data_IF_168182293788
#
_entry.id   IF_168182293788
#
_cell.length_a   1.000
_cell.length_b   1.000
_cell.length_c   1.000
_cell.angle_alpha   90.00
_cell.angle_beta   90.00
_cell.angle_gamma   90.00
#
_symmetry.space_group_name_H-M   'P 1'
#
loop_
_entity.id
_entity.type
_entity.pdbx_description
1 polymer ?
#
# COMPACT_ATOMS: atom_id res chain seq x y z
N UNK A 1 -16.33 3.93 -36.90
CA UNK A 1 -15.16 4.74 -37.77
C UNK A 1 -13.97 5.31 -37.10
N UNK A 2 -13.10 4.44 -37.75
CA UNK A 2 -11.64 4.49 -37.48
C UNK A 2 -11.32 5.51 -37.55
N UNK A 3 -10.73 6.24 -35.88
CA UNK A 3 -10.42 7.03 -35.87
C UNK A 3 -8.84 6.99 -36.09
N UNK A 4 -8.52 7.55 -37.18
CA UNK A 4 -6.84 7.88 -37.43
C UNK A 4 -6.53 8.36 -36.71
N UNK A 5 -4.93 7.96 -36.03
CA UNK A 5 -4.26 8.46 -34.84
C UNK A 5 -3.33 9.62 -35.93
N UNK A 6 -3.62 10.96 -35.12
CA UNK A 6 -2.15 11.82 -36.21
C UNK A 6 -0.76 11.53 -35.59
N UNK A 7 0.27 11.86 -36.16
CA UNK A 7 1.65 11.34 -35.42
C UNK A 7 1.71 12.13 -34.08
N UNK A 8 1.62 11.06 -33.18
CA UNK A 8 1.57 11.99 -31.94
C UNK A 8 3.11 12.75 -31.49
N UNK A 9 2.57 13.93 -31.25
CA UNK A 9 3.57 14.63 -30.37
C UNK A 9 4.00 13.68 -29.28
N UNK A 10 4.88 13.55 -29.43
CA UNK A 10 6.24 12.96 -28.13
C UNK A 10 6.31 13.84 -27.59
N UNK A 11 6.40 13.12 -26.02
CA UNK A 11 7.76 14.35 -25.49
C UNK A 11 8.79 14.35 -25.83
N UNK A 12 9.41 15.30 -25.62
CA UNK A 12 10.92 15.55 -25.89
C UNK A 12 11.98 15.03 -25.35
N UNK A 13 12.65 14.51 -26.08
CA UNK A 13 14.23 14.01 -25.24
C UNK A 13 14.32 14.41 -23.85
N UNK A 14 14.23 15.57 -23.40
CA UNK A 14 14.44 16.24 -22.36
C UNK A 14 13.54 16.28 -21.09
N UNK A 15 12.09 15.43 -21.52
CA UNK A 15 10.73 15.66 -20.90
C UNK A 15 10.93 14.56 -20.21
N UNK A 16 11.13 14.49 -18.54
CA UNK A 16 10.95 13.56 -17.84
C UNK A 16 9.86 13.16 -17.47
N UNK A 17 9.27 11.55 -16.95
CA UNK A 17 7.95 11.28 -17.12
C UNK A 17 7.80 10.35 -16.09
N UNK A 18 6.80 10.19 -15.04
CA UNK A 18 6.47 9.08 -13.93
C UNK A 18 5.76 7.96 -14.83
N UNK A 19 5.85 7.00 -14.53
CA UNK A 19 5.47 5.64 -15.28
C UNK A 19 4.84 5.03 -14.44
N UNK A 20 3.38 4.78 -14.64
CA UNK A 20 2.33 4.00 -13.98
C UNK A 20 2.07 2.42 -14.93
N UNK A 21 2.31 1.65 -13.74
CA UNK A 21 2.41 -0.05 -14.82
C UNK A 21 0.93 -0.27 -14.35
N UNK A 22 0.81 -1.60 -14.95
CA UNK A 22 -0.74 -2.22 -14.65
C UNK A 22 -2.17 -1.87 -14.11
N UNK A 23 -2.36 -0.72 -15.02
CA UNK A 23 -3.38 -0.02 -14.82
C UNK A 23 -4.53 -0.24 -15.83
N UNK A 24 -5.26 -1.00 -15.32
CA UNK A 24 -6.99 -0.74 -16.26
C UNK A 24 -7.24 0.10 -17.03
N UNK A 25 -7.47 0.16 -18.06
CA UNK A 25 -7.77 1.46 -18.83
C UNK A 25 -9.59 1.13 -19.53
N UNK A 26 -10.08 1.97 -19.63
CA UNK A 26 -11.55 2.03 -20.48
C UNK A 26 -11.79 3.49 -21.13
N UNK A 27 -12.41 3.61 -22.19
CA UNK A 27 -12.44 4.96 -22.52
C UNK A 27 -14.36 4.65 -23.35
N UNK A 28 -15.20 5.49 -22.36
CA UNK A 28 -16.71 5.03 -23.13
C UNK A 28 -16.70 6.50 -23.87
N UNK A 29 -17.84 6.09 -24.94
CA UNK A 29 -18.17 7.34 -25.64
C UNK A 29 -18.72 8.41 -25.24
N UNK A 30 -19.09 9.17 -23.87
CA UNK A 30 -19.28 9.77 -23.01
C UNK A 30 -18.67 11.13 -22.73
N UNK A 31 -19.60 12.08 -22.90
CA UNK A 31 -18.98 13.38 -22.36
C UNK A 31 -19.30 13.52 -20.52
N UNK A 32 -17.59 13.77 -20.04
CA UNK A 32 -18.28 13.63 -18.67
C UNK A 32 -17.31 14.96 -18.24
N UNK A 33 -17.43 16.00 -18.76
CA UNK A 33 -16.28 17.21 -18.67
C UNK A 33 -16.87 17.78 -17.31
N UNK A 34 -18.70 18.01 -17.33
CA UNK A 34 -19.24 18.94 -16.48
C UNK A 34 -19.45 18.33 -14.93
N UNK A 35 -18.97 17.44 -15.14
CA UNK A 35 -19.56 15.70 -13.65
C UNK A 35 -18.64 15.93 -12.49
N UNK A 36 -19.63 16.44 -11.90
CA UNK A 36 -19.00 16.35 -10.09
C UNK A 36 -18.86 14.85 -9.39
N UNK A 37 -18.24 14.86 -8.47
CA UNK A 37 -17.33 14.10 -7.44
C UNK A 37 -18.88 12.87 -7.84
N UNK A 38 -19.76 13.50 -7.22
CA UNK A 38 -21.03 12.33 -6.86
C UNK A 38 -21.73 11.52 -8.14
N UNK A 39 -21.74 12.21 -9.50
CA UNK A 39 -21.81 11.45 -10.03
C UNK A 39 -21.12 10.73 -11.27
N UNK A 40 -19.48 11.22 -11.18
CA UNK A 40 -18.36 10.33 -11.54
C UNK A 40 -18.20 8.93 -10.52
N UNK A 41 -18.95 9.22 -8.99
CA UNK A 41 -18.86 7.56 -8.37
C UNK A 41 -19.93 7.29 -8.40
N UNK A 42 -21.01 7.52 -8.69
CA UNK A 42 -22.40 6.41 -9.54
C UNK A 42 -21.70 6.07 -10.31
N UNK A 43 -21.12 6.54 -11.73
CA UNK A 43 -20.98 5.58 -12.89
C UNK A 43 -19.65 4.53 -12.24
N UNK A 44 -18.28 5.20 -11.86
CA UNK A 44 -17.84 4.15 -10.71
C UNK A 44 -18.85 2.58 -10.41
N UNK A 45 -19.81 2.75 -9.73
CA UNK A 45 -20.71 1.93 -9.13
C UNK A 45 -21.08 1.23 -10.16
N UNK A 46 -21.55 1.26 -11.44
CA UNK A 46 -22.13 0.79 -12.53
C UNK A 46 -21.14 -0.30 -13.25
N UNK A 47 -20.02 0.78 -13.34
CA UNK A 47 -18.74 -0.26 -13.80
C UNK A 47 -18.54 -1.36 -13.14
N UNK A 48 -18.10 -0.95 -11.32
CA UNK A 48 -18.11 -2.28 -10.48
C UNK A 48 -19.17 -3.89 -10.81
N UNK A 49 -20.47 -2.69 -10.79
CA UNK A 49 -21.28 -3.81 -10.94
C UNK A 49 -21.12 -4.70 -12.18
N UNK A 50 -21.14 -4.18 -13.26
CA UNK A 50 -21.08 -4.55 -14.71
C UNK A 50 -19.79 -5.29 -15.09
N UNK A 51 -19.95 -6.46 -15.13
CA UNK A 51 -18.43 -6.92 -15.62
C UNK A 51 -18.42 -7.15 -16.94
N UNK A 52 -18.90 -6.70 -17.98
CA UNK A 52 -18.95 -6.96 -19.22
C UNK A 52 -17.96 -5.84 -19.64
N UNK A 53 -17.76 -4.98 -19.42
CA UNK A 53 -16.77 -3.54 -19.66
C UNK A 53 -14.87 -4.52 -19.62
N UNK A 54 -14.92 -4.21 -21.37
CA UNK A 54 -13.24 -5.10 -21.32
C UNK A 54 -12.30 -3.67 -21.09
N UNK A 55 -12.01 -4.01 -19.89
CA UNK A 55 -10.64 -3.06 -19.16
C UNK A 55 -9.42 -3.44 -20.22
N UNK A 56 -8.44 -2.82 -20.90
CA UNK A 56 -7.02 -3.10 -21.41
C UNK A 56 -6.12 -2.56 -20.22
N UNK A 57 -5.45 -3.39 -19.85
CA UNK A 57 -4.17 -3.60 -18.75
C UNK A 57 -3.09 -2.02 -19.98
N UNK A 58 -2.82 -1.38 -18.95
CA UNK A 58 -2.02 -0.35 -20.08
C UNK A 58 -1.02 0.25 -18.76
N UNK A 59 0.11 0.78 -19.48
CA UNK A 59 1.04 2.00 -18.80
C UNK A 59 0.48 3.39 -18.80
N UNK A 60 0.44 3.78 -18.07
CA UNK A 60 0.62 5.73 -18.23
C UNK A 60 1.72 6.49 -17.99
N UNK A 61 2.03 7.03 -19.09
CA UNK A 61 3.24 7.92 -18.51
C UNK A 61 2.85 9.89 -18.44
N UNK A 62 3.21 10.31 -17.70
CA UNK A 62 2.53 11.49 -17.00
C UNK A 62 3.89 12.46 -17.11
N UNK A 63 4.62 13.07 -17.87
CA UNK A 63 5.47 14.02 -17.99
C UNK A 63 5.31 14.90 -16.71
N UNK A 64 6.39 15.41 -16.17
CA UNK A 64 6.76 16.19 -15.33
C UNK A 64 6.67 17.76 -15.52
N UNK A 65 6.32 18.30 -16.39
CA UNK A 65 6.29 19.74 -17.04
C UNK A 65 4.68 19.75 -17.42
N UNK A 66 4.22 20.95 -17.42
CA UNK A 66 2.99 21.21 -17.55
C UNK A 66 2.52 21.37 -19.21
N UNK A 67 3.28 21.48 -19.73
CA UNK A 67 3.43 21.47 -21.53
C UNK A 67 3.72 19.88 -22.23
N UNK A 68 3.83 18.91 -21.15
CA UNK A 68 3.94 17.85 -21.34
C UNK A 68 2.68 16.86 -21.99
N UNK A 69 3.10 15.77 -23.15
CA UNK A 69 1.98 14.95 -23.01
C UNK A 69 1.62 14.21 -21.96
N UNK A 70 0.71 13.95 -21.90
CA UNK A 70 0.08 12.35 -20.74
C UNK A 70 0.20 11.13 -22.02
N UNK A 71 0.59 9.76 -22.03
CA UNK A 71 0.25 8.80 -22.68
C UNK A 71 -0.25 7.78 -22.09
N UNK A 72 -1.15 6.83 -22.73
CA UNK A 72 -2.07 5.52 -22.82
C UNK A 72 -1.34 4.83 -23.07
N UNK A 73 -0.43 3.59 -22.87
CA UNK A 73 -0.03 2.80 -24.30
C UNK A 73 -0.42 1.13 -23.80
N UNK A 74 -0.49 0.96 -24.43
CA UNK A 74 -1.28 -0.90 -24.32
C UNK A 74 0.19 -1.71 -23.73
N UNK A 75 -0.09 -2.45 -22.89
CA UNK A 75 1.09 -2.90 -21.62
C UNK A 75 1.90 -4.26 -22.53
N UNK A 76 1.49 -5.16 -23.40
CA UNK A 76 1.17 -6.29 -24.32
C UNK A 76 1.89 -4.96 -25.43
N UNK A 77 1.13 -4.96 -26.09
CA UNK A 77 1.54 -4.03 -27.68
C UNK A 77 2.35 -3.13 -27.49
N UNK A 78 2.65 -2.26 -26.87
CA UNK A 78 2.85 -1.25 -26.49
C UNK A 78 3.00 -0.26 -27.72
N UNK A 79 1.33 -0.36 -28.11
CA UNK A 79 0.39 1.06 -28.58
C UNK A 79 0.46 1.86 -28.06
N UNK A 80 0.06 3.13 -28.56
CA UNK A 80 -0.63 4.60 -28.03
C UNK A 80 -1.69 4.08 -28.09
N UNK A 81 -2.52 4.02 -26.99
CA UNK A 81 -4.02 3.96 -26.79
C UNK A 81 -4.47 5.57 -27.16
N UNK A 82 -3.90 6.60 -26.18
CA UNK A 82 -4.29 8.05 -26.37
C UNK A 82 -3.44 8.59 -25.75
N UNK A 83 -2.77 9.73 -26.57
CA UNK A 83 -1.54 10.99 -26.15
C UNK A 83 -2.45 12.46 -26.31
N UNK A 84 -2.47 13.11 -25.03
CA UNK A 84 -2.85 14.37 -24.79
C UNK A 84 -2.19 15.41 -24.13
N UNK A 85 -2.39 16.71 -24.62
CA UNK A 85 -1.71 17.55 -23.58
C UNK A 85 -1.65 17.65 -22.15
N UNK A 86 -1.09 17.91 -20.83
CA UNK A 86 -1.61 17.70 -19.96
C UNK A 86 -2.72 18.83 -19.46
N UNK A 87 -2.53 20.10 -20.43
CA UNK A 87 -3.25 21.24 -19.96
C UNK A 87 -4.95 21.22 -20.27
N UNK A 88 -4.64 19.94 -21.23
CA UNK A 88 -6.19 19.47 -21.94
C UNK A 88 -7.08 19.14 -20.46
N UNK A 89 -6.73 18.74 -19.71
CA UNK A 89 -7.35 18.34 -18.61
C UNK A 89 -8.42 19.14 -18.29
N UNK A 90 -9.89 18.47 -18.00
CA UNK A 90 -10.80 19.75 -17.73
C UNK A 90 -11.68 18.84 -16.51
N UNK A 91 -11.71 17.87 -16.50
CA UNK A 91 -11.95 16.83 -15.28
C UNK A 91 -11.18 15.63 -14.54
N UNK A 92 -10.80 15.94 -13.64
CA UNK A 92 -9.96 14.88 -12.75
C UNK A 92 -10.78 14.11 -11.32
N UNK A 93 -11.23 13.57 -11.54
CA UNK A 93 -12.08 12.96 -10.25
C UNK A 93 -11.86 11.68 -10.06
N UNK A 94 -11.68 11.22 -8.33
CA UNK A 94 -11.66 9.70 -8.14
C UNK A 94 -13.08 9.32 -7.64
N UNK A 95 -13.28 7.95 -7.12
CA UNK A 95 -14.07 7.49 -6.36
C UNK A 95 -13.90 7.66 -4.97
N UNK A 96 -14.88 7.86 -4.42
CA UNK A 96 -14.88 8.07 -2.74
C UNK A 96 -15.47 7.30 -1.73
N UNK A 97 -15.73 5.88 -1.99
CA UNK A 97 -15.78 5.09 -1.13
C UNK A 97 -14.59 3.92 -1.09
N UNK A 98 -15.41 2.31 -0.54
CA UNK A 98 -14.24 1.39 -0.72
C UNK A 98 -14.41 0.78 -2.15
N UNK A 99 -15.71 0.57 -2.69
CA UNK A 99 -15.52 -0.17 -3.69
C UNK A 99 -15.51 0.65 -5.08
N UNK A 100 -15.06 2.01 -4.83
CA UNK A 100 -14.95 3.07 -6.35
C UNK A 100 -13.53 3.68 -5.94
N UNK A 101 -12.95 3.10 -4.67
CA UNK A 101 -11.72 3.79 -4.32
C UNK A 101 -10.43 3.32 -5.57
N UNK A 102 -10.28 2.54 -6.30
CA UNK A 102 -9.79 2.34 -7.11
C UNK A 102 -9.86 3.15 -8.69
N UNK A 103 -10.49 3.54 -9.10
CA UNK A 103 -11.14 4.28 -10.20
C UNK A 103 -10.69 5.76 -9.91
N UNK A 104 -10.05 6.38 -11.28
CA UNK A 104 -9.42 7.74 -11.46
C UNK A 104 -10.83 7.85 -13.08
N UNK A 105 -11.70 8.96 -12.86
CA UNK A 105 -11.91 9.58 -14.14
C UNK A 105 -11.38 11.04 -14.78
N UNK A 106 -10.99 10.69 -16.27
CA UNK A 106 -9.90 12.03 -16.66
C UNK A 106 -10.70 12.23 -17.71
N UNK A 107 -11.28 13.38 -18.16
CA UNK A 107 -11.74 13.68 -19.43
C UNK A 107 -11.15 14.72 -19.80
N UNK A 108 -10.12 15.09 -20.95
CA UNK A 108 -9.78 16.17 -21.98
C UNK A 108 -10.34 16.35 -22.74
N UNK A 109 -10.32 18.36 -23.25
CA UNK A 109 -11.02 18.73 -24.80
C UNK A 109 -9.92 17.95 -25.99
N UNK A 110 -10.86 17.88 -26.99
CA UNK A 110 -10.15 17.73 -28.50
C UNK A 110 -9.57 18.81 -28.65
N UNK A 111 -8.44 19.82 -28.59
CA UNK A 111 -8.06 20.83 -29.52
C UNK A 111 -7.78 20.19 -30.75
N UNK A 112 -8.88 21.07 -31.96
CA UNK A 112 -8.62 20.81 -33.19
C UNK A 112 -7.62 21.60 -33.66
N UNK A 113 -6.44 20.61 -33.41
CA UNK A 113 -5.21 21.65 -34.12
C UNK A 113 -4.81 21.47 -35.79
N UNK A 114 -6.08 21.03 -36.41
CA UNK A 114 -5.38 20.71 -37.78
C UNK A 114 -6.76 21.66 -38.46
N UNK A 115 -6.65 23.06 -37.99
CA UNK A 115 -7.35 24.22 -39.12
C UNK A 115 -6.28 24.56 -40.22
N UNK A 116 -6.62 23.79 -40.92
CA UNK A 116 -6.22 23.60 -42.64
C UNK A 116 -7.78 24.45 -42.62
N UNK A 117 -7.39 26.11 -42.67
CA UNK A 117 -8.07 27.11 -43.56
C UNK A 117 -9.63 26.20 -43.85
N UNK A 118 -10.24 26.38 -42.67
CA UNK A 118 -11.93 26.57 -42.98
C UNK A 118 -12.62 27.70 -43.04
N UNK A 119 -13.34 27.70 -44.49
CA UNK A 119 -14.37 29.13 -44.58
C UNK A 119 -14.90 29.96 -43.12
N UNK A 120 -14.94 30.71 -43.26
CA UNK A 120 -15.52 31.94 -41.98
C UNK A 120 -17.07 31.68 -41.90
N UNK A 121 -17.95 30.79 -42.20
CA UNK A 121 -18.68 30.41 -42.40
C UNK A 121 -19.56 29.22 -41.60
N UNK A 122 -18.77 28.70 -41.32
CA UNK A 122 -18.96 27.39 -40.19
C UNK A 122 -18.94 27.20 -38.81
N UNK A 123 -19.88 26.70 -38.32
CA UNK A 123 -20.40 27.14 -36.85
C UNK A 123 -18.90 26.55 -35.70
N UNK A 124 -19.41 27.24 -34.78
CA UNK A 124 -17.80 26.98 -34.08
C UNK A 124 -17.57 25.78 -33.76
N UNK A 125 -16.38 25.43 -33.73
CA UNK A 125 -15.81 24.25 -33.32
C UNK A 125 -16.75 23.18 -31.95
N UNK A 126 -17.75 22.19 -32.02
CA UNK A 126 -18.01 21.87 -30.71
C UNK A 126 -16.81 21.61 -30.12
N UNK A 127 -16.48 21.92 -29.06
CA UNK A 127 -15.74 21.61 -27.83
C UNK A 127 -15.99 19.50 -27.38
N UNK A 128 -15.37 19.26 -28.09
CA UNK A 128 -15.45 17.12 -27.87
C UNK A 128 -14.79 17.22 -26.91
N UNK A 129 -15.07 16.61 -25.71
CA UNK A 129 -14.33 15.84 -25.00
C UNK A 129 -14.61 14.63 -24.96
N UNK A 130 -13.28 13.82 -24.73
CA UNK A 130 -13.42 12.53 -23.91
C UNK A 130 -12.68 12.89 -22.88
N UNK A 131 -13.59 11.09 -22.51
CA UNK A 131 -13.73 10.68 -21.16
C UNK A 131 -12.82 9.49 -20.93
N UNK A 132 -11.99 9.48 -19.98
CA UNK A 132 -11.30 7.83 -19.77
C UNK A 132 -11.43 7.41 -18.40
N UNK A 133 -11.57 6.31 -18.36
CA UNK A 133 -11.32 5.71 -16.74
C UNK A 133 -10.69 4.87 -16.45
N UNK A 134 -9.66 5.23 -15.37
CA UNK A 134 -8.48 4.37 -14.91
C UNK A 134 -8.89 3.98 -13.99
N UNK A 135 -8.64 2.13 -13.19
CA UNK A 135 -8.49 1.24 -12.65
C UNK A 135 -7.22 1.33 -11.90
N UNK A 136 -6.63 1.87 -10.81
CA UNK A 136 -5.34 1.77 -10.47
C UNK A 136 -5.44 -0.08 -10.10
N UNK A 137 -4.26 -1.07 -9.36
CA UNK A 137 -4.38 -1.86 -8.43
C UNK A 137 -4.90 -1.54 -7.18
N UNK A 138 -4.34 -0.39 -6.94
CA UNK A 138 -5.23 0.06 -5.24
C UNK A 138 -5.28 1.53 -5.00
N UNK A 139 -5.82 1.97 -4.24
CA UNK A 139 -6.46 3.05 -4.06
C UNK A 139 -5.20 4.33 -3.80
N UNK A 140 -3.84 3.84 -3.06
CA UNK A 140 -3.08 4.62 -3.29
C UNK A 140 -2.44 4.73 -4.66
N UNK A 141 -2.45 3.95 -5.60
CA UNK A 141 -2.19 3.97 -7.03
C UNK A 141 -3.08 5.21 -7.28
N UNK A 142 -4.40 5.25 -7.22
CA UNK A 142 -5.75 6.37 -8.00
C UNK A 142 -4.98 7.97 -6.80
N UNK A 143 -4.56 7.43 -5.95
CA UNK A 143 -3.96 8.90 -4.95
C UNK A 143 -3.02 9.47 -5.33
N UNK A 144 -1.88 8.70 -6.03
CA UNK A 144 -0.39 9.12 -6.33
C UNK A 144 -0.63 9.52 -8.38
N UNK A 145 -1.33 9.07 -8.76
CA UNK A 145 -1.81 9.42 -10.37
C UNK A 145 -2.62 11.10 -10.25
N UNK A 146 -3.27 11.15 -8.70
CA UNK A 146 -4.32 12.29 -9.38
C UNK A 146 -3.10 13.23 -8.56
N UNK A 147 -2.46 13.03 -7.25
CA UNK A 147 -1.87 13.83 -6.92
C UNK A 147 -0.72 14.47 -7.82
N UNK A 148 -0.01 13.62 -8.57
CA UNK A 148 0.97 14.29 -9.96
C UNK A 148 0.12 15.13 -10.85
N UNK A 149 -0.87 14.81 -11.06
CA UNK A 149 -1.49 15.52 -12.11
C UNK A 149 -1.68 17.02 -11.79
N UNK A 150 -2.21 16.72 -10.39
CA UNK A 150 -2.71 18.04 -9.57
C UNK A 150 -1.68 19.15 -9.91
N UNK A 151 -0.37 18.62 -8.87
CA UNK A 151 0.93 18.91 -8.61
C UNK A 151 1.21 19.51 -10.25
N UNK A 152 0.95 18.83 -11.17
CA UNK A 152 1.79 19.33 -12.54
C UNK A 152 1.22 20.78 -12.92
N UNK A 153 -0.51 20.02 -12.80
CA UNK A 153 -1.35 21.49 -13.29
C UNK A 153 -1.58 22.83 -12.55
N UNK A 154 -0.53 22.51 -10.72
CA UNK A 154 -1.22 23.50 -10.20
C UNK A 154 0.23 24.48 -9.79
N UNK A 155 1.43 23.68 -10.40
CA UNK A 155 2.80 24.26 -10.26
C UNK A 155 3.31 24.55 -8.75
N UNK A 156 2.46 23.61 -7.88
CA UNK A 156 2.76 23.00 -6.24
C UNK A 156 4.43 22.79 -6.29
N UNK A 157 5.50 23.29 -6.77
CA UNK A 157 6.96 22.72 -6.90
C UNK A 157 7.20 22.92 -5.27
N UNK A 158 7.25 21.52 -4.66
CA UNK A 158 7.76 21.62 -3.22
C UNK A 158 7.03 21.08 -2.07
N UNK A 159 7.47 19.38 -1.93
CA UNK A 159 7.97 18.70 -0.35
C UNK A 159 7.94 17.72 -0.96
N UNK A 160 9.19 17.47 -0.38
CA UNK A 160 10.42 15.98 -0.20
C UNK A 160 9.14 15.24 0.92
N UNK A 161 9.01 14.60 0.68
CA UNK A 161 7.65 13.73 1.40
C UNK A 161 8.37 13.05 2.51
N UNK A 162 8.46 13.43 3.62
CA UNK A 162 8.86 12.88 5.02
C UNK A 162 7.78 11.70 5.34
N UNK A 163 7.88 10.39 5.41
CA UNK A 163 7.49 8.96 5.80
C UNK A 163 6.82 9.22 7.06
N UNK A 164 5.59 8.60 7.32
CA UNK A 164 4.85 7.83 8.68
C UNK A 164 3.80 6.87 8.11
N UNK A 165 4.15 5.41 7.97
CA UNK A 165 3.52 4.37 8.35
C UNK A 165 3.08 4.43 9.40
N UNK A 166 1.75 3.90 10.03
CA UNK A 166 1.15 3.31 11.19
C UNK A 166 0.64 1.75 10.93
N UNK A 167 1.03 0.73 12.03
CA UNK A 167 0.51 -0.81 11.70
C UNK A 167 -0.87 -0.36 12.43
N UNK A 168 -1.79 -1.47 11.95
CA UNK A 168 -2.69 -1.63 12.47
C UNK A 168 -2.30 -3.13 13.55
N UNK A 169 -3.22 -3.46 14.40
CA UNK A 169 -2.17 -4.25 15.51
C UNK A 169 -2.26 -5.66 15.90
N UNK A 170 -1.26 -5.65 16.26
CA UNK A 170 -0.51 -7.39 16.66
C UNK A 170 -1.35 -7.55 17.97
N UNK A 171 -2.34 -8.70 18.01
CA UNK A 171 -3.12 -9.22 19.33
C UNK A 171 -2.24 -10.40 19.54
N UNK A 172 -2.25 -10.74 20.72
CA UNK A 172 -2.02 -12.00 21.26
C UNK A 172 -3.12 -12.72 21.94
N UNK A 173 -3.59 -14.16 21.25
CA UNK A 173 -5.27 -14.49 22.19
C UNK A 173 -4.68 -16.14 22.74
N UNK A 174 -5.72 -16.33 23.42
CA UNK A 174 -5.38 -17.74 24.33
C UNK A 174 -6.69 -18.24 24.23
N UNK A 175 -6.75 -20.06 24.06
CA UNK A 175 -7.30 -20.60 23.66
C UNK A 175 -8.25 -20.49 25.48
N UNK A 176 -9.63 -20.13 25.30
CA UNK A 176 -10.38 -20.03 26.61
C UNK A 176 -10.96 -21.19 26.85
N UNK A 177 -10.50 -22.40 26.57
CA UNK A 177 -10.97 -23.93 26.94
C UNK A 177 -12.25 -24.37 26.46
N UNK A 178 -12.66 -23.61 25.68
CA UNK A 178 -14.07 -24.36 24.67
C UNK A 178 -13.91 -24.71 23.50
N UNK A 179 -12.63 -25.43 23.23
CA UNK A 179 -12.27 -25.78 21.77
C UNK A 179 -12.93 -24.80 21.09
N UNK A 180 -13.34 -23.88 20.74
CA UNK A 180 -14.18 -23.25 19.59
C UNK A 180 -13.20 -21.89 19.44
N UNK A 181 -13.08 -21.30 20.42
CA UNK A 181 -12.50 -19.49 20.51
C UNK A 181 -11.38 -19.09 21.49
N UNK A 182 -10.30 -18.50 20.80
CA UNK A 182 -9.17 -17.52 21.28
C UNK A 182 -9.98 -16.42 21.79
N UNK A 183 -8.96 -15.92 22.70
CA UNK A 183 -9.75 -14.58 23.62
C UNK A 183 -8.48 -13.15 23.94
N UNK A 184 -8.25 -12.37 23.01
CA UNK A 184 -7.52 -11.83 23.40
C UNK A 184 -6.92 -11.21 24.67
N UNK A 185 -5.36 -11.56 24.81
CA UNK A 185 -4.77 -11.27 26.22
C UNK A 185 -4.45 -10.37 26.50
N UNK A 186 -5.30 -10.50 28.05
CA UNK A 186 -5.35 -8.81 28.92
C UNK A 186 -4.03 -8.22 28.68
N UNK A 187 -3.49 -6.95 28.95
CA UNK A 187 -2.55 -6.03 29.05
C UNK A 187 -2.54 -4.96 30.43
N UNK A 188 -1.37 -5.28 30.96
CA UNK A 188 -0.67 -4.00 31.65
C UNK A 188 -0.50 -2.78 31.65
N UNK A 189 -0.70 -1.70 32.38
CA UNK A 189 0.17 -0.35 31.85
C UNK A 189 1.64 -0.77 30.86
N UNK A 190 1.87 -0.08 29.68
CA UNK A 190 3.41 0.42 28.92
C UNK A 190 3.09 -1.75 28.44
N UNK A 191 1.72 -1.58 27.83
CA UNK A 191 1.67 -2.90 26.64
C UNK A 191 2.22 -4.42 27.10
N UNK A 192 1.94 -4.44 28.46
CA UNK A 192 2.47 -5.83 29.76
C UNK A 192 1.95 -6.65 28.98
N UNK A 193 1.85 -8.05 28.23
CA UNK A 193 1.06 -8.75 28.15
C UNK A 193 1.28 -10.00 28.89
N UNK A 194 -0.35 -10.64 29.86
CA UNK A 194 -0.84 -11.12 30.64
C UNK A 194 -0.57 -12.27 30.39
N UNK A 195 0.05 -13.61 30.07
CA UNK A 195 -0.08 -14.77 29.60
C UNK A 195 -0.33 -15.72 30.63
N UNK A 196 -0.97 -16.57 30.34
CA UNK A 196 -1.04 -18.37 31.07
C UNK A 196 0.15 -19.18 30.47
N UNK A 197 0.50 -19.71 31.57
CA UNK A 197 1.35 -20.73 31.31
C UNK A 197 0.55 -22.33 30.82
N UNK A 198 1.03 -22.87 29.34
CA UNK A 198 0.47 -24.13 29.35
C UNK A 198 -1.13 -24.06 28.58
N UNK A 199 -1.21 -22.44 28.06
CA UNK A 199 -2.21 -22.89 27.62
C UNK A 199 -2.09 -22.22 25.90
N UNK A 200 -3.01 -23.29 24.83
CA UNK A 200 -2.59 -22.60 24.06
C UNK A 200 -3.07 -21.18 23.26
N UNK A 201 -1.96 -20.48 22.57
CA UNK A 201 -2.25 -19.48 22.26
C UNK A 201 -1.73 -19.51 20.75
N UNK A 202 -2.72 -18.25 19.87
CA UNK A 202 -2.12 -17.60 18.52
C UNK A 202 -2.43 -16.18 18.74
N UNK A 203 -1.13 -16.10 17.62
CA UNK A 203 -0.33 -14.60 17.41
C UNK A 203 -1.22 -14.08 16.28
N UNK A 204 -2.41 -12.99 16.54
CA UNK A 204 -2.59 -12.14 15.71
C UNK A 204 -1.46 -11.44 14.65
N UNK A 205 -1.45 -10.93 13.57
CA UNK A 205 -0.85 -9.61 12.79
C UNK A 205 -1.52 -9.06 12.47
N UNK A 206 -1.50 -7.66 11.81
CA UNK A 206 -2.05 -6.89 11.38
C UNK A 206 -1.10 -5.81 10.46
N UNK A 207 -0.95 -5.83 8.88
CA UNK A 207 -0.46 -4.61 8.23
C UNK A 207 -1.34 -3.84 7.65
N UNK A 208 -1.66 -2.71 8.19
CA UNK A 208 -2.14 -1.52 7.09
C UNK A 208 -1.18 -0.81 6.76
N UNK A 209 -0.95 0.09 5.11
CA UNK A 209 -0.48 1.00 4.39
C UNK A 209 -1.95 2.49 4.86
N UNK A 210 -1.09 3.26 5.96
CA UNK A 210 -1.87 4.55 6.16
C UNK A 210 -1.83 5.79 4.86
N UNK A 211 -0.39 5.82 4.74
CA UNK A 211 -0.29 6.78 3.76
C UNK A 211 -0.42 6.78 2.38
N UNK A 212 -0.53 7.51 1.52
CA UNK A 212 -0.68 7.30 -0.03
C UNK A 212 0.18 8.07 -0.82
N UNK A 213 0.33 8.77 -0.38
CA UNK A 213 1.56 9.74 -1.25
C UNK A 213 2.58 8.82 -2.09
N UNK A 214 3.56 7.40 -1.75
CA UNK A 214 3.98 6.61 -2.04
C UNK A 214 3.20 5.36 -2.28
N UNK A 215 2.86 4.78 -3.20
CA UNK A 215 2.62 3.18 -3.18
C UNK A 215 3.47 2.14 -2.73
N UNK A 216 3.03 1.41 -1.30
CA UNK A 216 4.23 0.21 -1.63
C UNK A 216 3.18 -0.85 -1.78
N UNK A 217 3.54 -1.80 -3.08
CA UNK A 217 2.57 -2.73 -3.34
C UNK A 217 3.19 -3.96 -2.89
N UNK A 218 2.24 -4.26 -1.44
CA UNK A 218 2.26 -5.36 -0.65
C UNK A 218 1.41 -6.36 -1.24
N UNK A 219 1.91 -7.33 -1.96
CA UNK A 219 1.28 -8.50 -2.39
C UNK A 219 0.80 -9.56 -1.34
N UNK A 220 0.96 -9.72 -0.24
CA UNK A 220 1.03 -10.22 1.10
C UNK A 220 2.04 -10.73 2.12
N UNK A 221 1.56 -10.84 3.41
CA UNK A 221 2.55 -11.29 4.78
C UNK A 221 2.62 -12.60 3.64
N UNK A 222 4.14 -12.81 3.82
CA UNK A 222 4.66 -13.75 3.75
C UNK A 222 5.02 -14.82 4.67
N UNK A 223 5.39 -14.27 5.49
CA UNK A 223 5.43 -15.02 7.22
C UNK A 223 5.52 -14.38 8.48
N UNK A 224 5.08 -14.78 9.47
CA UNK A 224 5.41 -14.86 10.36
C UNK A 224 5.79 -15.83 12.00
N UNK A 225 7.44 -14.41 12.16
CA UNK A 225 8.15 -15.34 12.87
C UNK A 225 8.09 -14.83 14.02
N UNK A 226 8.86 -15.46 15.90
CA UNK A 226 8.32 -15.32 16.56
C UNK A 226 10.12 -15.70 17.35
N UNK A 227 10.78 -14.80 18.06
CA UNK A 227 11.49 -15.43 19.08
C UNK A 227 11.61 -14.98 20.59
N UNK A 228 12.09 -15.79 21.22
CA UNK A 228 12.45 -15.16 22.42
C UNK A 228 13.77 -14.48 22.74
N UNK A 229 13.56 -13.41 23.46
CA UNK A 229 14.60 -12.03 24.27
C UNK A 229 14.22 -10.63 22.95
N UNK A 230 15.43 -9.96 22.91
CA UNK A 230 15.30 -8.86 21.95
C UNK A 230 16.47 -8.83 21.40
N UNK A 231 16.56 -8.05 20.15
CA UNK A 231 17.35 -7.91 19.25
C UNK A 231 17.80 -9.11 18.63
N UNK A 232 17.04 -9.87 18.37
CA UNK A 232 17.74 -11.37 17.64
C UNK A 232 17.64 -11.50 16.57
N UNK A 233 19.17 -12.04 15.95
CA UNK A 233 19.43 -12.40 14.93
C UNK A 233 18.05 -13.13 14.05
N UNK A 234 18.41 -13.47 12.91
CA UNK A 234 17.01 -13.84 12.05
C UNK A 234 17.65 -16.03 12.26
N UNK A 235 18.46 -16.22 12.69
CA UNK A 235 18.79 -17.53 13.18
C UNK A 235 18.29 -17.96 14.46
N UNK A 236 17.40 -16.76 15.04
CA UNK A 236 16.99 -17.10 16.14
C UNK A 236 15.72 -17.34 16.54
N UNK A 237 14.79 -16.61 15.36
CA UNK A 237 13.44 -16.99 14.82
C UNK A 237 13.15 -17.85 14.31
N UNK A 238 12.08 -18.19 15.40
CA UNK A 238 10.84 -19.58 14.71
C UNK A 238 10.31 -19.11 13.40
N UNK A 239 10.14 -20.02 12.45
CA UNK A 239 8.87 -19.68 11.95
C UNK A 239 7.43 -20.13 12.16
N UNK A 240 6.62 -19.86 12.13
CA UNK A 240 5.54 -19.65 12.84
C UNK A 240 4.32 -19.97 11.85
N UNK A 241 4.45 -19.70 10.02
CA UNK A 241 3.28 -19.87 9.07
C UNK A 241 3.52 -18.40 8.82
N UNK A 242 2.48 -17.98 7.81
CA UNK A 242 2.25 -17.25 7.18
C UNK A 242 1.23 -17.31 6.09
N UNK A 243 1.35 -17.92 4.96
CA UNK A 243 0.55 -17.97 3.73
C UNK A 243 -0.80 -18.33 3.89
N UNK A 244 -0.66 -19.51 4.21
CA UNK A 244 -2.03 -20.48 4.11
C UNK A 244 -3.29 -19.78 4.66
N UNK A 245 -3.32 -19.02 6.45
CA UNK A 245 -3.91 -17.89 7.13
C UNK A 245 -3.94 -16.65 6.44
N UNK A 246 -3.85 -16.51 5.53
CA UNK A 246 -3.65 -14.88 5.09
C UNK A 246 -5.24 -14.73 4.75
N UNK A 247 -5.51 -13.97 5.41
CA UNK A 247 -6.63 -13.47 4.91
C UNK A 247 -6.38 -11.47 4.33
N UNK A 248 -6.80 -11.51 2.88
CA UNK A 248 -6.50 -10.09 2.47
C UNK A 248 -7.63 -9.30 3.14
N UNK A 249 -7.32 -8.01 3.47
CA UNK A 249 -8.47 -7.84 4.33
C UNK A 249 -9.33 -6.92 2.94
N UNK A 250 -10.80 -6.78 3.22
CA UNK A 250 -11.55 -5.91 3.28
C UNK A 250 -12.07 -5.83 4.99
N UNK A 251 -11.82 -6.03 5.30
CA UNK A 251 -12.31 -6.32 7.21
C UNK A 251 -11.74 -4.99 7.88
N UNK A 252 -12.43 -3.99 7.85
CA UNK A 252 -13.02 -2.94 8.42
C UNK A 252 -13.22 -1.76 8.07
N UNK A 253 -14.54 -1.27 8.28
CA UNK A 253 -15.45 -0.31 7.79
C UNK A 253 -14.58 0.86 7.81
N UNK A 254 -13.50 0.96 8.07
CA UNK A 254 -12.28 2.23 8.02
C UNK A 254 -11.40 2.17 7.28
N UNK A 255 -10.79 0.72 6.85
CA UNK A 255 -9.58 0.64 6.05
C UNK A 255 -10.39 0.32 4.44
N UNK A 256 -9.32 1.12 3.22
CA UNK A 256 -9.74 1.02 2.09
C UNK A 256 -9.17 -0.18 1.65
N UNK A 257 -10.17 -0.80 0.21
CA UNK A 257 -10.13 -2.39 0.20
C UNK A 257 -8.80 -2.56 -0.86
N UNK A 258 -7.61 -3.65 -0.18
CA UNK A 258 -6.95 -4.02 -0.95
C UNK A 258 -5.16 -3.28 0.18
N UNK A 259 -5.46 -2.53 1.04
CA UNK A 259 -4.12 -1.94 1.74
C UNK A 259 -3.53 -2.49 3.16
N UNK A 260 -4.11 -3.68 3.06
CA UNK A 260 -4.42 -4.23 4.69
C UNK A 260 -4.49 -5.34 4.67
N UNK A 261 -3.56 -5.87 5.39
CA UNK A 261 -2.97 -7.23 4.94
C UNK A 261 -3.25 -8.36 6.50
N UNK A 262 -3.82 -9.09 7.29
CA UNK A 262 -4.12 -10.05 8.03
C UNK A 262 -3.45 -11.91 8.68
N UNK A 263 -3.60 -11.88 9.19
CA UNK A 263 -3.31 -12.92 9.82
C UNK A 263 -3.15 -14.01 10.91
N UNK A 264 -3.12 -14.99 10.73
CA UNK A 264 -2.79 -15.42 12.52
C UNK A 264 -1.78 -16.82 12.51
N UNK A 265 -1.54 -16.96 13.56
CA UNK A 265 -0.77 -18.66 13.18
C UNK A 265 -0.42 -18.64 14.96
N UNK A 266 -0.50 -19.88 15.05
CA UNK A 266 -0.22 -20.67 16.12
C UNK A 266 0.76 -20.62 16.83
N UNK A 267 0.69 -20.67 17.96
CA UNK A 267 1.62 -20.24 19.33
C UNK A 267 2.20 -21.73 19.22
N UNK A 268 3.82 -22.67 19.14
CA UNK A 268 4.50 -22.92 18.71
C UNK A 268 4.41 -23.39 20.77
N UNK A 269 3.84 -24.91 21.31
CA UNK A 269 3.71 -24.90 22.86
C UNK A 269 4.48 -25.87 22.73
N UNK A 270 5.51 -26.44 21.96
CA UNK A 270 6.24 -27.98 22.06
C UNK A 270 7.56 -27.37 21.84
N UNK A 271 8.15 -25.99 21.37
CA UNK A 271 9.41 -25.64 20.94
C UNK A 271 10.11 -24.98 21.81
N UNK A 272 11.80 -25.71 22.11
CA UNK A 272 12.44 -25.54 23.13
C UNK A 272 12.52 -24.33 23.32
N UNK A 273 12.64 -23.27 22.87
CA UNK A 273 12.82 -21.10 23.10
C UNK A 273 11.42 -21.04 23.08
N UNK A 274 10.26 -21.56 23.52
CA UNK A 274 9.10 -21.09 24.00
C UNK A 274 8.95 -21.82 25.36
N UNK A 275 9.85 -22.58 26.00
CA UNK A 275 10.20 -22.92 27.53
C UNK A 275 9.59 -22.14 28.27
N UNK A 276 10.23 -20.77 28.20
CA UNK A 276 10.44 -19.72 28.67
C UNK A 276 9.06 -18.49 28.73
N UNK A 277 8.60 -18.80 27.97
CA UNK A 277 6.86 -18.05 28.04
C UNK A 277 5.64 -19.34 28.74
N UNK A 278 6.56 -21.04 29.40
CA UNK A 278 6.03 -21.66 30.43
C UNK A 278 6.43 -21.26 31.99
N UNK A 279 7.56 -20.73 32.20
CA UNK A 279 7.89 -20.37 33.27
C UNK A 279 7.31 -19.16 33.79
N UNK A 280 6.55 -19.28 35.04
CA UNK A 280 5.70 -18.28 36.14
C UNK A 280 6.75 -17.24 35.93
N UNK A 281 6.65 -15.73 36.19
CA UNK A 281 7.40 -14.76 36.09
C UNK A 281 6.72 -14.21 37.56
N UNK A 282 8.06 -14.15 38.46
CA UNK A 282 7.42 -12.90 39.64
C UNK A 282 6.71 -11.70 39.66
N UNK A 283 6.23 -10.72 40.26
CA UNK A 283 5.78 -9.73 40.27
C UNK A 283 6.80 -8.63 39.15
N UNK A 284 7.68 -8.79 39.59
CA UNK A 284 8.76 -7.61 38.95
C UNK A 284 9.81 -8.17 37.76
N UNK A 285 8.95 -9.40 37.53
CA UNK A 285 9.94 -10.05 36.01
C UNK A 285 8.93 -9.90 34.81
N UNK A 286 9.48 -9.73 34.05
CA UNK A 286 8.81 -9.95 32.48
C UNK A 286 9.37 -10.34 31.86
N UNK A 287 9.15 -11.39 30.30
CA UNK A 287 9.34 -11.85 29.28
C UNK A 287 9.48 -11.26 28.41
N UNK A 288 10.99 -11.13 27.36
CA UNK A 288 10.81 -9.90 25.75
C UNK A 288 11.03 -11.32 25.17
N UNK A 289 9.59 -10.68 24.12
CA UNK A 289 9.56 -11.73 23.00
C UNK A 289 10.04 -10.80 21.39
N UNK A 290 10.32 -11.29 20.18
CA UNK A 290 10.06 -10.15 19.50
C UNK A 290 9.48 -10.86 18.45
N UNK A 291 8.24 -10.01 17.42
CA UNK A 291 7.58 -10.75 16.60
C UNK A 291 8.29 -10.79 15.36
N UNK A 292 8.68 -11.01 14.22
CA UNK A 292 8.82 -10.54 12.82
C UNK A 292 7.45 -10.72 12.35
N UNK A 293 7.29 -10.02 11.12
CA UNK A 293 6.42 -10.10 9.90
C UNK A 293 7.39 -9.41 8.48
N UNK A 294 6.91 -10.80 7.89
CA UNK A 294 7.73 -10.65 6.77
C UNK A 294 6.59 -10.28 5.48
N UNK A 295 6.79 -9.49 4.69
CA UNK A 295 5.72 -9.22 3.97
C UNK A 295 6.56 -9.22 2.49
N UNK A 296 6.06 -9.31 1.75
CA UNK A 296 5.72 -9.92 0.31
C UNK A 296 5.74 -8.81 -0.32
N UNK A 297 6.94 -8.18 -0.88
CA UNK A 297 6.35 -6.69 -1.86
C UNK A 297 6.00 -6.73 -2.94
N UNK A 298 5.78 -6.07 -3.97
CA UNK A 298 5.44 -6.91 -5.72
C UNK A 298 6.98 -6.26 -6.52
N UNK A 299 7.49 -7.02 -7.09
CA UNK A 299 8.47 -6.52 -7.56
C UNK A 299 9.51 -6.37 -7.22
N UNK A 300 10.39 -6.66 -5.46
CA UNK A 300 11.34 -6.38 -4.48
C UNK A 300 11.31 -8.24 -4.68
N UNK A 301 13.14 -8.15 -4.53
CA UNK A 301 13.91 -9.34 -4.30
C UNK A 301 13.59 -9.94 -3.02
N UNK A 302 13.91 -8.76 -1.83
CA UNK A 302 13.83 -9.36 -0.62
C UNK A 302 12.69 -9.27 0.46
N UNK A 303 12.14 -9.90 1.04
CA UNK A 303 11.18 -9.32 1.69
C UNK A 303 11.21 -8.21 2.73
N UNK A 304 10.16 -7.25 2.46
CA UNK A 304 10.29 -6.48 3.72
C UNK A 304 9.92 -6.87 5.37
N UNK A 305 11.07 -6.98 6.31
CA UNK A 305 10.46 -7.59 7.56
C UNK A 305 10.67 -6.32 8.54
N UNK A 306 9.33 -6.51 8.91
CA UNK A 306 9.10 -5.57 10.45
C UNK A 306 8.64 -6.29 11.87
N UNK A 307 9.23 -5.89 12.85
CA UNK A 307 9.98 -6.08 14.04
C UNK A 307 9.90 -5.34 15.27
N UNK A 308 8.71 -5.84 15.92
CA UNK A 308 8.24 -5.80 17.24
C UNK A 308 8.68 -6.68 18.44
N UNK A 309 9.44 -5.66 19.36
CA UNK A 309 9.32 -6.09 20.56
C UNK A 309 8.62 -6.09 21.56
N UNK A 310 8.00 -7.11 22.51
CA UNK A 310 6.75 -7.64 22.89
C UNK A 310 7.35 -7.70 24.51
N UNK A 311 6.68 -7.20 25.48
CA UNK A 311 6.72 -7.72 26.69
C UNK A 311 5.79 -8.76 27.61
N UNK A 312 5.94 -10.38 28.36
CA UNK A 312 5.15 -10.65 28.55
C UNK A 312 5.38 -10.76 29.91
N UNK A 313 4.34 -11.11 31.01
CA UNK A 313 4.16 -11.63 32.17
C UNK A 313 3.56 -13.00 32.30
N UNK A 314 4.08 -13.91 32.92
CA UNK A 314 3.43 -15.49 32.49
C UNK A 314 3.00 -15.74 34.05
N UNK A 315 1.96 -15.79 34.47
CA UNK A 315 0.67 -16.34 35.10
C UNK A 315 0.50 -17.93 35.57
N UNK A 316 -0.04 -18.23 36.06
CA UNK A 316 -0.35 -19.76 36.14
C UNK A 316 -1.54 -19.82 35.27
N UNK A 317 -1.91 -21.30 35.20
CA UNK A 317 -2.88 -21.95 34.06
C UNK A 317 -4.23 -21.29 34.58
N UNK A 318 -4.54 -21.04 35.64
CA UNK A 318 -5.68 -21.03 36.39
C UNK A 318 -6.23 -19.72 36.64
N UNK A 319 -4.74 -18.79 36.54
CA UNK A 319 -4.98 -17.26 36.83
C UNK A 319 -6.55 -16.14 36.57
N UNK A 320 -7.09 -16.10 37.36
CA UNK A 320 -8.28 -14.94 36.86
C UNK A 320 -8.11 -13.37 36.84
N UNK A 321 -7.84 -12.94 35.45
CA UNK A 321 -7.73 -12.14 35.07
C UNK A 321 -9.31 -10.82 35.00
N UNK A 322 -8.83 -9.90 35.99
CA UNK A 322 -10.54 -8.85 35.30
C UNK A 322 -10.57 -8.40 34.16
N UNK A 323 -11.57 -8.36 34.08
CA UNK A 323 -12.53 -7.75 32.35
C UNK A 323 -11.95 -6.47 32.16
N UNK A 324 -11.39 -5.27 33.52
CA UNK A 324 -10.88 -4.31 32.84
C UNK A 324 -9.87 -3.88 32.48
N UNK A 325 -9.50 -4.96 32.27
CA UNK A 325 -7.70 -5.02 31.78
C UNK A 325 -7.59 -4.75 29.99
N UNK A 326 -7.00 -4.03 29.67
CA UNK A 326 -7.20 -3.18 28.52
C UNK A 326 -6.98 -4.85 27.47
N UNK A 327 -7.63 -5.28 26.24
CA UNK A 327 -7.54 -6.50 25.35
C UNK A 327 -7.58 -5.34 24.55
N UNK A 328 -7.38 -4.63 24.24
CA UNK A 328 -6.99 -4.30 22.88
C UNK A 328 -6.13 -4.10 21.92
N UNK A 329 -5.91 -4.34 21.01
CA UNK A 329 -4.80 -5.48 19.85
C UNK A 329 -3.45 -3.89 20.15
N UNK A 330 -2.32 -4.22 20.21
CA UNK A 330 -1.12 -3.64 20.42
C UNK A 330 -0.98 -2.81 18.95
N UNK A 331 -0.81 -1.05 18.73
CA UNK A 331 -0.11 -1.25 17.29
C UNK A 331 0.71 -0.15 17.60
N UNK A 332 1.95 -0.28 16.51
CA UNK A 332 3.46 0.47 16.33
C UNK A 332 3.05 0.75 14.73
N UNK A 333 3.75 2.04 14.79
CA UNK A 333 3.61 2.65 13.35
C UNK A 333 5.49 2.39 13.14
N UNK A 334 5.19 2.68 11.76
CA UNK A 334 6.91 2.32 11.12
C UNK A 334 6.89 3.32 9.67
N UNK A 335 7.97 3.83 9.45
CA UNK A 335 8.51 4.80 8.84
C UNK A 335 9.38 3.85 7.97
N UNK A 336 9.24 3.70 6.62
CA UNK A 336 9.94 2.94 5.40
C UNK A 336 10.43 4.66 4.42
N UNK A 337 12.15 3.68 4.37
CA UNK A 337 12.67 4.78 3.16
C UNK A 337 13.06 3.49 2.64
N UNK A 338 12.61 4.35 0.99
CA UNK A 338 12.58 3.58 -0.33
C UNK A 338 13.02 4.53 -0.94
N UNK A 339 13.45 3.82 -1.99
CA UNK A 339 13.73 4.48 -3.83
C UNK A 339 13.27 3.35 -4.85
N UNK A 340 12.56 4.17 -5.60
CA UNK A 340 11.89 3.91 -7.00
C UNK A 340 12.72 3.94 -7.97
N UNK A 341 12.60 2.63 -8.70
CA UNK A 341 13.42 2.91 -10.60
C UNK A 341 13.60 3.90 -11.00
N UNK A 342 14.30 4.53 -11.36
CA UNK A 342 14.78 5.04 -12.31
C UNK A 342 15.37 4.63 -13.35
N UNK A 343 14.81 5.03 -14.95
CA UNK A 343 15.65 4.85 -15.62
C UNK A 343 16.86 5.86 -15.87
N UNK A 344 17.27 5.14 -17.15
CA UNK A 344 19.05 5.68 -18.17
C UNK A 344 18.15 7.21 -18.13
N UNK A 345 16.81 7.55 -19.06
CA UNK A 345 16.28 8.80 -19.12
C UNK A 345 16.19 9.64 -17.95
N UNK A 346 16.40 9.21 -16.86
CA UNK A 346 15.48 9.76 -15.51
C UNK A 346 14.39 9.64 -15.18
N UNK A 347 13.53 8.49 -15.84
CA UNK A 347 12.31 8.32 -15.70
C UNK A 347 11.50 8.05 -14.14
N UNK A 348 11.00 8.50 -13.49
CA UNK A 348 10.28 7.33 -12.51
C UNK A 348 9.18 6.64 -12.65
N UNK A 349 9.30 5.03 -12.50
CA UNK A 349 8.86 4.16 -12.26
C UNK A 349 7.99 3.95 -11.23
N UNK A 350 6.84 4.53 -10.63
CA UNK A 350 5.71 4.91 -10.19
C UNK A 350 5.61 2.91 -9.39
N UNK A 351 5.78 2.67 -8.15
CA UNK A 351 5.57 1.49 -7.33
C UNK A 351 5.93 0.38 -7.60
N UNK A 352 7.42 0.71 -8.71
CA UNK A 352 8.36 -0.17 -8.81
C UNK A 352 9.60 0.27 -7.66
N UNK A 353 9.74 -0.75 -6.59
CA UNK A 353 10.70 -0.32 -5.45
C UNK A 353 12.07 -0.50 -6.44
N UNK A 354 12.63 -0.08 -6.08
CA UNK A 354 14.40 -0.64 -6.42
C UNK A 354 15.16 -0.88 -4.81
N UNK A 355 14.73 -0.15 -4.09
CA UNK A 355 15.55 -0.57 -2.67
C UNK A 355 14.82 0.09 -1.11
N UNK A 356 14.84 -1.15 -0.20
CA UNK A 356 14.47 -0.32 1.01
C UNK A 356 15.65 0.02 1.80
N UNK A 357 15.72 1.13 2.32
CA UNK A 357 16.88 1.66 3.19
C UNK A 357 16.95 1.38 4.76
N UNK A 358 15.93 1.95 5.13
CA UNK A 358 15.53 2.13 6.74
C UNK A 358 14.02 1.98 6.75
N UNK A 359 13.74 1.13 7.80
CA UNK A 359 12.63 0.68 8.56
C UNK A 359 13.09 1.29 10.08
N UNK A 360 11.96 2.27 10.21
CA UNK A 360 12.34 3.02 11.45
C UNK A 360 10.76 2.54 11.93
N UNK A 361 10.74 2.20 14.16
CA UNK A 361 9.68 1.89 14.18
C UNK A 361 9.48 3.06 15.61
N UNK A 362 8.60 3.61 15.39
CA UNK A 362 8.01 4.98 16.12
C UNK A 362 6.91 4.31 17.53
N UNK A 363 7.46 4.18 18.68
CA UNK A 363 6.99 3.97 19.88
C UNK A 363 6.52 5.25 20.37
N UNK A 364 5.26 5.59 21.26
CA UNK A 364 4.81 6.75 21.49
C UNK A 364 5.49 7.02 22.64
N UNK A 365 6.33 5.98 23.09
CA UNK A 365 6.67 6.65 24.73
C UNK A 365 8.19 6.31 24.97
N UNK A 366 9.33 6.18 23.18
CA UNK A 366 10.62 6.46 23.29
C UNK A 366 11.04 7.07 22.03
N UNK A 367 11.15 8.13 22.71
CA UNK A 367 12.17 9.20 22.14
C UNK A 367 13.71 8.98 21.99
N UNK A 368 13.75 7.48 21.64
CA UNK A 368 15.45 7.38 21.19
C UNK A 368 15.19 6.39 20.07
N UNK A 369 15.96 7.23 19.06
CA UNK A 369 16.25 6.46 17.80
C UNK A 369 17.14 4.91 17.51
N UNK A 370 16.64 4.21 17.66
CA UNK A 370 16.92 2.52 17.41
C UNK A 370 17.04 2.38 16.02
N UNK A 371 18.52 2.82 15.64
CA UNK A 371 19.15 2.76 14.10
C UNK A 371 19.65 1.33 13.74
N UNK A 372 19.16 0.71 12.96
CA UNK A 372 19.65 -0.50 12.85
C UNK A 372 21.36 -0.10 11.76
N UNK A 373 21.86 -1.36 12.65
CA UNK A 373 23.34 -1.81 12.12
C UNK A 373 23.23 -2.05 10.67
N UNK A 374 23.71 -1.14 9.92
CA UNK A 374 24.40 -1.37 8.10
C UNK A 374 25.42 -2.30 8.38
N UNK A 375 25.31 -3.74 7.88
CA UNK A 375 26.50 -4.30 7.77
C UNK A 375 26.90 -3.84 6.42
N UNK A 376 28.47 -2.78 6.77
CA UNK A 376 29.08 -3.04 5.45
C UNK A 376 29.88 -4.28 4.90
N UNK A 377 29.55 -4.45 3.72
CA UNK A 377 30.44 -5.37 3.42
C UNK A 377 31.78 -5.01 2.72
N UNK A 378 32.85 -4.92 3.72
CA UNK A 378 34.29 -4.43 3.11
C UNK A 378 34.54 -5.24 1.94
N UNK A 379 35.19 -4.33 0.85
CA UNK A 379 35.50 -4.88 -0.56
C UNK A 379 36.54 -5.38 -0.11
N UNK A 380 36.96 -6.52 -0.76
CA UNK A 380 38.36 -7.58 -0.73
C UNK A 380 39.30 -7.31 -1.57
N UNK A 381 40.04 -6.82 -0.68
CA UNK A 381 41.58 -6.68 -1.39
C UNK A 381 42.16 -7.97 -1.64
N UNK A 382 42.29 -8.66 -3.08
CA UNK A 382 43.61 -9.45 -2.80
C UNK A 382 43.72 -9.51 -4.40
#
# INVERSE_FOLDING_TARGET
>A
MNSTLSPGKTNGPDSRCIYFEDIQFFSPNIDMSSWNKTEANKYFHVLENNSTDCFTVVNVSIPTNREGILCVTDSITSEQLICFPLNEIKNLSKGSDTATANYVLLTHGTSSSNNEATDPSSEEPLNMYLTHILRCPTYHGTLRIIDVIRRIITEETGSTATISGVWEPQSVTEDDGSNVNFTPVPKEKSELFKMRKSTAKRLFVGVSQLDGHVYLPINGILDVCLGFGRYLSDSELTYLGGEENVTRGEASSNSLSGTSFSTWVTWPSNHNQFSMFDVIGSRDECIFFTVVVRLLIHRLEEPLSLRRICRARVYKTDEIFWLSLDRKPVIEDYTIKLTESIDENGNLHSGKIQKIFNVTAFHPEHNQSIVPSVVNQAEGKF
#
